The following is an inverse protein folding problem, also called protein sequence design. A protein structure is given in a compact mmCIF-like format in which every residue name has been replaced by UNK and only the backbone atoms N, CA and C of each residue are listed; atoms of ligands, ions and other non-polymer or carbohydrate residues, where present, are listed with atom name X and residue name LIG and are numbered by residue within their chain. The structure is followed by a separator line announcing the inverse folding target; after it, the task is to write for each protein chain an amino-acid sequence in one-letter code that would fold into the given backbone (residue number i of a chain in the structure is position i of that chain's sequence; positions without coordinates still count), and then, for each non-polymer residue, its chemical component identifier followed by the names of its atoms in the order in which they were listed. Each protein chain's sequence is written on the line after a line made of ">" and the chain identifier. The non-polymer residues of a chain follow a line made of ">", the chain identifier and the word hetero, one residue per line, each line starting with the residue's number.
data_IF_023624077157
#
_entry.id   IF_023624077157
#
_cell.length_a   1.000
_cell.length_b   1.000
_cell.length_c   1.000
_cell.angle_alpha   90.00
_cell.angle_beta   90.00
_cell.angle_gamma   90.00
#
_symmetry.space_group_name_H-M   'P 1'
#
loop_
_entity.id
_entity.type
_entity.pdbx_description
1 polymer ?
#
# COMPACT_ATOMS: atom_id res chain seq x y z
N UNK A 1 1.45 -26.83 -17.79
CA UNK A 1 0.35 -28.14 -18.52
C UNK A 1 -0.79 -28.35 -18.36
N UNK A 2 -1.42 -28.76 -17.02
CA UNK A 2 -2.29 -29.11 -16.31
C UNK A 2 -3.64 -27.76 -16.09
N UNK A 3 -2.83 -26.65 -15.62
CA UNK A 3 -3.31 -25.61 -15.15
C UNK A 3 -3.80 -24.89 -16.91
N UNK A 4 -2.77 -24.75 -17.42
CA UNK A 4 -2.28 -24.19 -19.16
C UNK A 4 -4.05 -24.41 -19.82
N UNK A 5 -4.01 -26.19 -19.99
CA UNK A 5 -4.45 -27.00 -20.51
C UNK A 5 -6.34 -26.78 -19.92
N UNK A 6 -6.70 -26.38 -18.91
CA UNK A 6 -7.93 -26.36 -17.97
C UNK A 6 -8.28 -24.87 -18.24
N UNK A 7 -7.51 -23.63 -17.91
CA UNK A 7 -7.82 -22.29 -18.87
C UNK A 7 -8.01 -22.28 -20.61
N UNK A 8 -6.92 -22.76 -20.71
CA UNK A 8 -7.24 -22.93 -22.56
C UNK A 8 -9.01 -23.43 -22.83
N UNK A 9 -9.61 -24.88 -22.12
CA UNK A 9 -10.76 -25.06 -21.94
C UNK A 9 -11.73 -24.22 -21.56
N UNK A 10 -11.73 -23.59 -20.91
CA UNK A 10 -12.70 -22.08 -20.23
C UNK A 10 -12.52 -21.32 -20.56
N UNK A 11 -11.63 -20.73 -21.99
CA UNK A 11 -11.64 -20.41 -22.89
C UNK A 11 -12.56 -20.30 -24.10
N UNK A 12 -12.10 -21.63 -24.26
CA UNK A 12 -12.67 -22.67 -25.31
C UNK A 12 -14.46 -22.37 -25.59
N UNK A 13 -14.69 -23.01 -23.85
CA UNK A 13 -16.24 -23.67 -23.68
C UNK A 13 -16.48 -22.84 -22.94
N UNK A 14 -15.63 -22.41 -22.03
CA UNK A 14 -16.83 -21.91 -20.48
C UNK A 14 -16.39 -22.80 -19.47
N UNK A 15 -16.78 -22.93 -18.31
CA UNK A 15 -15.86 -23.29 -17.11
C UNK A 15 -16.88 -24.49 -16.95
N UNK A 16 -18.19 -23.93 -16.94
CA UNK A 16 -19.13 -25.07 -16.27
C UNK A 16 -19.05 -26.46 -17.72
N UNK A 17 -18.78 -25.69 -18.76
CA UNK A 17 -19.05 -27.10 -20.06
C UNK A 17 -17.77 -28.01 -19.36
N UNK A 18 -16.73 -27.47 -18.97
CA UNK A 18 -15.64 -28.13 -19.32
C UNK A 18 -15.04 -29.18 -17.88
N UNK A 19 -14.75 -30.13 -18.18
CA UNK A 19 -15.07 -31.18 -17.60
C UNK A 19 -13.81 -31.70 -16.97
N UNK A 20 -13.50 -32.49 -15.93
CA UNK A 20 -11.97 -32.87 -15.42
C UNK A 20 -11.11 -34.08 -16.46
N UNK A 21 -12.47 -35.30 -17.30
CA UNK A 21 -12.10 -35.69 -18.12
C UNK A 21 -11.65 -35.30 -19.51
N UNK A 22 -11.71 -33.70 -19.76
CA UNK A 22 -11.96 -33.17 -21.08
C UNK A 22 -10.25 -32.25 -20.63
N UNK A 23 -10.25 -31.92 -19.31
CA UNK A 23 -8.68 -30.79 -19.02
C UNK A 23 -7.68 -32.83 -19.14
N UNK A 24 -8.18 -33.52 -18.45
CA UNK A 24 -6.97 -34.30 -18.66
C UNK A 24 -6.26 -34.88 -19.35
N UNK A 25 -7.60 -35.37 -20.82
CA UNK A 25 -7.30 -35.94 -21.89
C UNK A 25 -6.86 -34.42 -22.70
N UNK A 26 -6.59 -33.13 -22.79
CA UNK A 26 -5.97 -31.83 -23.05
C UNK A 26 -3.93 -32.04 -22.76
N UNK A 27 -4.22 -32.16 -21.30
CA UNK A 27 -3.23 -32.12 -20.78
C UNK A 27 -2.27 -33.69 -20.87
N UNK A 28 -2.64 -34.58 -21.44
CA UNK A 28 -2.40 -35.85 -21.74
C UNK A 28 -1.92 -37.06 -20.73
N UNK A 29 -2.72 -36.30 -19.71
CA UNK A 29 -2.72 -37.35 -17.86
C UNK A 29 -3.75 -37.97 -17.65
N UNK A 30 -4.28 -38.95 -16.73
CA UNK A 30 -5.31 -39.82 -16.68
C UNK A 30 -6.00 -38.91 -15.37
N UNK A 31 -7.22 -39.32 -15.95
CA UNK A 31 -8.45 -38.59 -14.28
C UNK A 31 -7.87 -39.12 -13.07
N UNK A 32 -7.35 -39.86 -12.98
CA UNK A 32 -6.59 -40.48 -11.79
C UNK A 32 -5.43 -39.67 -11.01
N UNK A 33 -4.05 -39.35 -11.92
CA UNK A 33 -3.30 -38.46 -12.21
C UNK A 33 -3.80 -37.12 -11.51
N UNK A 34 -5.01 -36.37 -12.13
CA UNK A 34 -5.51 -35.02 -11.75
C UNK A 34 -5.90 -34.89 -9.99
N UNK A 35 -6.79 -36.21 -9.78
CA UNK A 35 -7.37 -35.96 -8.27
C UNK A 35 -5.99 -36.27 -7.15
N UNK A 36 -4.85 -36.59 -7.56
CA UNK A 36 -3.58 -36.42 -7.11
C UNK A 36 -3.15 -35.32 -6.87
N UNK A 37 -3.30 -34.58 -7.43
CA UNK A 37 -3.11 -33.09 -6.92
C UNK A 37 -4.19 -31.75 -6.80
N UNK A 38 -5.26 -32.33 -7.45
CA UNK A 38 -6.89 -31.89 -7.50
C UNK A 38 -7.68 -32.04 -6.58
N UNK A 39 -8.38 -31.58 -6.04
CA UNK A 39 -10.21 -31.58 -5.80
C UNK A 39 -10.83 -31.25 -6.64
N UNK A 40 -10.62 -29.84 -7.40
CA UNK A 40 -11.83 -29.63 -7.61
C UNK A 40 -10.94 -28.92 -9.43
N UNK A 41 -11.74 -28.46 -10.69
CA UNK A 41 -11.10 -28.15 -11.34
C UNK A 41 -11.09 -26.94 -11.48
N UNK A 42 -11.13 -25.79 -10.10
CA UNK A 42 -11.32 -24.69 -9.92
C UNK A 42 -9.77 -24.45 -8.83
N UNK A 43 -9.74 -25.22 -8.13
CA UNK A 43 -8.49 -25.49 -7.46
C UNK A 43 -6.96 -25.73 -8.49
N UNK A 44 -7.14 -25.84 -9.92
CA UNK A 44 -5.90 -25.95 -10.46
C UNK A 44 -5.36 -24.69 -11.29
N UNK A 45 -5.76 -23.69 -10.74
CA UNK A 45 -5.93 -21.90 -11.06
C UNK A 45 -5.21 -21.60 -10.02
N UNK A 46 -5.54 -22.51 -8.19
CA UNK A 46 -5.26 -21.96 -7.41
C UNK A 46 -3.69 -22.26 -6.59
N UNK A 47 -3.44 -23.35 -7.52
CA UNK A 47 -2.31 -24.08 -7.17
C UNK A 47 -0.84 -23.69 -6.81
N UNK A 48 -0.38 -22.58 -7.12
CA UNK A 48 0.78 -21.56 -7.09
C UNK A 48 0.50 -20.71 -6.20
N UNK A 49 -0.01 -20.31 -6.33
CA UNK A 49 -0.60 -19.19 -4.91
C UNK A 49 -0.66 -20.19 -3.54
N UNK A 50 -1.76 -21.30 -3.87
CA UNK A 50 -1.56 -21.67 -2.26
C UNK A 50 -0.54 -22.61 -1.77
N UNK A 51 0.80 -23.06 -2.77
CA UNK A 51 1.79 -23.55 -2.66
C UNK A 51 2.51 -22.38 -1.53
N UNK A 52 2.60 -21.22 -2.08
CA UNK A 52 3.25 -19.94 -2.03
C UNK A 52 2.63 -19.22 -0.44
N UNK A 53 1.22 -19.46 -0.37
CA UNK A 53 0.45 -19.61 0.84
C UNK A 53 0.85 -20.62 2.04
N UNK A 54 1.19 -21.28 1.33
CA UNK A 54 1.59 -22.02 2.32
C UNK A 54 2.95 -22.47 3.27
N UNK A 55 3.56 -21.79 2.66
CA UNK A 55 5.14 -21.00 2.95
C UNK A 55 5.30 -20.11 3.51
N UNK A 56 4.08 -19.08 3.29
CA UNK A 56 3.56 -18.41 4.04
C UNK A 56 3.16 -18.07 5.53
N UNK A 57 2.75 -19.04 5.92
CA UNK A 57 1.95 -19.94 7.05
C UNK A 57 2.81 -20.37 7.72
N UNK A 58 3.68 -21.27 7.14
CA UNK A 58 5.08 -21.77 8.06
C UNK A 58 6.18 -21.03 8.43
N UNK A 59 6.16 -19.90 7.52
CA UNK A 59 7.46 -18.82 8.02
C UNK A 59 6.67 -18.16 9.25
N UNK A 60 5.58 -17.50 9.59
CA UNK A 60 5.07 -16.95 10.43
C UNK A 60 4.49 -17.74 11.41
N UNK A 61 4.72 -19.16 11.36
CA UNK A 61 4.64 -20.04 12.38
C UNK A 61 5.76 -19.40 12.86
N UNK A 62 7.07 -20.61 12.19
CA UNK A 62 8.45 -20.15 12.49
C UNK A 62 8.81 -19.23 13.48
N UNK A 63 8.57 -17.89 12.76
CA UNK A 63 9.79 -16.71 13.16
C UNK A 63 9.10 -16.08 14.55
N UNK A 64 10.13 -15.63 15.54
CA UNK A 64 9.92 -15.25 16.63
C UNK A 64 10.36 -13.60 16.38
N UNK A 65 10.45 -13.11 14.96
CA UNK A 65 11.25 -11.93 15.07
C UNK A 65 10.43 -10.67 16.00
N UNK A 66 11.38 -9.87 16.64
CA UNK A 66 10.86 -8.86 17.66
C UNK A 66 9.72 -7.56 16.93
N UNK A 67 9.92 -7.96 15.82
CA UNK A 67 8.67 -6.90 14.79
C UNK A 67 7.93 -7.85 14.00
N UNK A 68 6.98 -8.25 14.74
CA UNK A 68 6.04 -9.41 13.87
C UNK A 68 5.00 -8.43 12.74
N UNK A 69 5.24 -6.74 12.98
CA UNK A 69 4.53 -5.97 11.80
C UNK A 69 5.57 -5.96 10.90
N UNK A 70 6.91 -5.76 10.59
CA UNK A 70 7.37 -5.75 9.73
C UNK A 70 7.35 -7.03 8.98
N UNK A 71 7.74 -8.06 10.24
CA UNK A 71 7.82 -9.78 9.29
C UNK A 71 6.75 -10.10 8.67
N UNK A 72 5.28 -9.72 8.98
CA UNK A 72 4.26 -9.53 8.29
C UNK A 72 4.46 -9.15 7.01
N UNK A 73 4.69 -8.08 6.83
CA UNK A 73 4.63 -7.08 5.50
C UNK A 73 6.10 -8.24 4.93
N UNK A 74 6.94 -8.32 5.45
CA UNK A 74 7.86 -9.31 4.62
C UNK A 74 7.48 -10.33 3.97
N UNK A 75 6.83 -11.09 4.88
CA UNK A 75 6.27 -12.46 4.76
C UNK A 75 5.12 -12.30 3.07
N UNK A 76 4.77 -11.17 3.40
CA UNK A 76 3.14 -11.25 2.37
C UNK A 76 4.04 -10.56 0.97
N UNK A 77 4.98 -9.85 1.03
CA UNK A 77 5.29 -9.38 -0.30
C UNK A 77 5.98 -10.16 -0.95
N UNK A 78 6.61 -11.29 -0.16
CA UNK A 78 7.15 -12.21 -0.75
C UNK A 78 6.59 -13.55 -1.34
N UNK A 79 5.10 -13.46 -1.12
CA UNK A 79 4.41 -14.05 -1.85
C UNK A 79 3.79 -13.43 -3.25
N UNK A 80 4.10 -12.47 -3.71
CA UNK A 80 4.27 -11.61 -5.10
C UNK A 80 5.42 -12.15 -5.52
N UNK A 81 7.16 -12.40 -5.34
CA UNK A 81 8.00 -12.49 -5.52
C UNK A 81 7.75 -13.49 -6.95
N UNK A 82 8.83 -13.07 -7.73
CA UNK A 82 8.48 -13.86 -8.99
C UNK A 82 7.40 -14.38 -9.66
N UNK A 83 6.26 -13.61 -9.35
CA UNK A 83 4.63 -14.24 -9.69
C UNK A 83 4.76 -14.53 -11.14
N UNK A 84 5.07 -15.53 -11.86
CA UNK A 84 5.45 -15.06 -13.11
C UNK A 84 3.24 -15.05 -13.76
N UNK A 85 3.01 -14.37 -14.79
CA UNK A 85 1.95 -14.01 -15.59
C UNK A 85 1.15 -15.76 -15.42
N UNK A 86 0.17 -16.04 -15.19
CA UNK A 86 0.35 -17.64 -14.92
C UNK A 86 -1.43 -18.04 -15.39
N UNK A 87 -1.86 -19.20 -15.19
CA UNK A 87 -3.26 -19.41 -15.09
C UNK A 87 -4.02 -18.83 -14.72
N UNK A 88 -3.79 -18.31 -13.10
CA UNK A 88 -4.58 -17.47 -12.64
C UNK A 88 -5.35 -16.61 -12.96
N UNK A 89 -4.00 -15.58 -13.10
CA UNK A 89 -3.95 -14.35 -14.06
C UNK A 89 -4.83 -13.70 -15.25
N UNK A 90 -4.85 -14.89 -16.01
CA UNK A 90 -5.72 -15.39 -16.79
C UNK A 90 -6.78 -15.64 -16.95
N UNK A 91 -7.45 -16.57 -15.94
CA UNK A 91 -8.81 -16.80 -15.12
C UNK A 91 -9.31 -15.38 -15.05
N UNK A 92 -8.68 -14.71 -14.02
CA UNK A 92 -9.06 -13.33 -13.52
C UNK A 92 -9.65 -12.24 -14.31
N UNK A 93 -8.72 -12.58 -15.10
CA UNK A 93 -8.76 -11.34 -16.30
C UNK A 93 -9.71 -11.72 -17.66
N UNK A 94 -10.23 -13.05 -17.21
CA UNK A 94 -11.24 -13.33 -18.09
C UNK A 94 -12.24 -14.02 -17.53
N UNK A 95 -12.52 -13.75 -16.17
CA UNK A 95 -13.55 -14.27 -15.83
C UNK A 95 -15.07 -14.07 -16.14
N UNK A 96 -15.79 -13.34 -16.66
CA UNK A 96 -16.91 -13.07 -17.17
C UNK A 96 -17.10 -13.67 -19.15
N UNK A 97 -16.40 -14.00 -19.54
CA UNK A 97 -15.83 -14.78 -20.68
C UNK A 97 -15.67 -16.44 -20.44
N UNK A 98 -15.16 -16.72 -19.11
CA UNK A 98 -15.20 -18.44 -19.00
C UNK A 98 -16.66 -18.44 -18.26
N UNK A 99 -17.11 -17.45 -17.44
CA UNK A 99 -18.07 -17.97 -16.63
C UNK A 99 -17.53 -18.68 -15.10
N UNK A 100 -16.52 -17.54 -14.60
CA UNK A 100 -15.98 -17.79 -13.59
C UNK A 100 -15.84 -17.50 -12.28
N UNK A 101 -16.45 -15.83 -12.57
CA UNK A 101 -16.57 -14.75 -11.43
C UNK A 101 -16.72 -15.28 -9.92
N UNK A 102 -17.94 -16.21 -9.98
CA UNK A 102 -18.81 -16.67 -8.84
C UNK A 102 -17.89 -17.76 -8.17
N UNK A 103 -17.02 -18.24 -8.82
CA UNK A 103 -16.48 -19.30 -8.20
C UNK A 103 -15.08 -18.83 -8.03
N UNK A 104 -14.38 -17.69 -8.98
CA UNK A 104 -13.15 -17.12 -8.62
C UNK A 104 -13.26 -16.53 -7.21
N UNK A 105 -14.32 -15.97 -6.60
CA UNK A 105 -14.69 -15.09 -5.43
C UNK A 105 -14.93 -16.39 -4.31
N UNK A 106 -15.51 -17.22 -4.64
CA UNK A 106 -15.65 -17.55 -3.25
C UNK A 106 -14.43 -18.81 -3.02
N UNK A 107 -13.52 -19.24 -4.13
CA UNK A 107 -12.05 -19.40 -4.00
C UNK A 107 -11.21 -18.80 -3.26
N UNK A 108 -11.24 -17.53 -3.87
CA UNK A 108 -10.55 -16.11 -2.82
C UNK A 108 -10.87 -16.29 -1.64
N UNK A 109 -12.05 -15.98 -1.45
CA UNK A 109 -12.87 -16.23 0.06
C UNK A 109 -11.93 -16.85 1.02
N UNK A 110 -11.26 -18.48 0.55
CA UNK A 110 -10.86 -19.35 1.54
C UNK A 110 -9.25 -19.05 1.64
N UNK A 111 -8.62 -18.61 0.26
CA UNK A 111 -7.47 -18.20 0.67
C UNK A 111 -7.39 -16.18 1.41
N UNK A 112 -8.03 -15.59 1.44
CA UNK A 112 -8.08 -14.08 2.58
C UNK A 112 -8.25 -15.04 3.66
N UNK A 113 -8.95 -15.74 4.30
CA UNK A 113 -9.21 -16.22 5.20
C UNK A 113 -7.87 -17.28 5.96
N UNK A 114 -7.36 -17.47 4.83
CA UNK A 114 -5.93 -18.49 5.58
C UNK A 114 -4.99 -17.63 6.05
N UNK A 115 -4.62 -16.37 5.12
CA UNK A 115 -3.69 -15.65 5.17
C UNK A 115 -4.28 -15.06 6.25
N UNK A 116 -5.74 -14.06 6.18
CA UNK A 116 -5.64 -13.42 7.84
C UNK A 116 -5.90 -14.64 9.19
N UNK A 117 -6.09 -15.57 8.85
CA UNK A 117 -6.04 -16.26 10.45
C UNK A 117 -4.33 -16.50 10.93
N UNK A 118 -3.21 -16.51 9.75
CA UNK A 118 -1.56 -16.75 10.29
C UNK A 118 -1.39 -15.59 10.56
N UNK A 119 -1.60 -14.52 10.03
CA UNK A 119 -1.54 -13.26 10.12
C UNK A 119 -2.01 -12.56 11.85
N UNK A 120 -2.96 -13.15 11.78
CA UNK A 120 -3.76 -12.97 13.21
C UNK A 120 -3.01 -13.92 14.55
N UNK A 121 -2.54 -15.06 14.29
CA UNK A 121 -1.92 -15.66 15.35
C UNK A 121 -0.77 -15.21 15.28
N UNK A 122 0.21 -14.85 14.46
CA UNK A 122 1.41 -14.09 14.33
C UNK A 122 1.46 -12.85 15.21
N UNK A 123 0.50 -12.25 15.10
CA UNK A 123 0.41 -10.54 15.82
C UNK A 123 -0.14 -11.11 17.27
N UNK A 124 -1.07 -12.26 17.18
CA UNK A 124 -1.64 -12.66 19.18
C UNK A 124 -0.22 -12.97 19.51
N UNK A 125 0.35 -13.34 18.98
CA UNK A 125 1.56 -14.46 19.65
C UNK A 125 2.87 -12.75 20.32
N UNK A 126 2.18 -12.21 19.21
CA UNK A 126 3.75 -11.22 19.68
C UNK A 126 2.66 -9.63 20.61
N UNK A 127 1.47 -10.03 21.40
CA UNK A 127 0.59 -9.90 22.05
C UNK A 127 -0.26 -8.86 21.89
N UNK A 128 -0.76 -8.58 20.03
CA UNK A 128 -1.90 -7.56 19.73
C UNK A 128 -3.22 -8.56 20.67
N UNK A 129 -3.74 -7.37 21.25
CA UNK A 129 -5.07 -8.01 21.20
C UNK A 129 -6.03 -8.90 19.93
N UNK A 130 -6.85 -9.78 20.49
CA UNK A 130 -8.03 -10.24 19.40
C UNK A 130 -8.41 -9.65 18.18
N UNK A 131 -9.03 -8.50 18.79
CA UNK A 131 -9.85 -7.55 17.94
C UNK A 131 -8.95 -7.05 16.94
N UNK A 132 -7.73 -6.50 17.32
CA UNK A 132 -7.00 -5.95 16.22
C UNK A 132 -5.95 -7.00 15.31
N UNK A 133 -5.48 -7.93 16.03
CA UNK A 133 -4.95 -9.09 15.23
C UNK A 133 -6.42 -9.75 14.30
N UNK A 134 -7.45 -9.78 14.48
CA UNK A 134 -8.20 -10.48 13.65
C UNK A 134 -8.51 -9.71 12.64
N UNK A 135 -8.22 -7.98 12.73
CA UNK A 135 -8.55 -7.14 11.71
C UNK A 135 -7.68 -6.86 10.81
N UNK A 136 -6.56 -6.91 11.29
CA UNK A 136 -4.85 -6.66 11.01
C UNK A 136 -4.72 -7.76 9.95
N UNK A 137 -5.17 -9.04 10.32
CA UNK A 137 -5.39 -10.33 9.70
C UNK A 137 -5.87 -10.19 8.34
N UNK A 138 -7.22 -9.95 8.51
CA UNK A 138 -8.29 -9.38 7.57
C UNK A 138 -7.67 -8.41 6.32
N UNK A 139 -6.94 -7.37 6.96
CA UNK A 139 -6.73 -6.34 6.16
C UNK A 139 -5.60 -7.11 5.51
N UNK A 140 -4.99 -8.39 5.76
CA UNK A 140 -3.86 -8.40 4.93
C UNK A 140 -3.83 -9.88 4.07
N UNK A 141 -5.19 -10.53 4.09
CA UNK A 141 -5.95 -11.07 3.43
C UNK A 141 -6.82 -10.70 2.35
N UNK A 142 -7.23 -9.36 2.70
CA UNK A 142 -7.58 -8.76 1.39
C UNK A 142 -6.73 -7.89 0.35
N UNK A 143 -5.65 -7.51 1.16
CA UNK A 143 -4.35 -7.06 0.36
C UNK A 143 -3.64 -7.88 -0.25
N UNK A 144 -3.59 -8.99 -0.23
CA UNK A 144 -3.10 -10.35 -0.91
C UNK A 144 -3.53 -10.39 -2.06
N UNK A 145 -5.50 -11.14 -1.94
CA UNK A 145 -5.84 -10.72 -3.02
C UNK A 145 -6.14 -9.71 -4.26
N UNK A 146 -6.16 -8.59 -3.36
CA UNK A 146 -6.57 -7.40 -4.17
C UNK A 146 -5.32 -6.98 -4.74
N UNK A 147 -4.25 -7.20 -4.82
CA UNK A 147 -3.03 -6.88 -5.60
C UNK A 147 -2.96 -8.06 -6.73
N UNK A 148 -3.37 -9.22 -6.73
CA UNK A 148 -3.17 -10.16 -7.35
C UNK A 148 -4.01 -10.20 -8.93
N UNK A 149 -5.84 -9.56 -8.24
CA UNK A 149 -6.40 -9.53 -8.79
C UNK A 149 -6.39 -7.67 -9.42
N UNK A 150 -6.03 -6.69 -9.18
CA UNK A 150 -5.48 -5.56 -9.55
C UNK A 150 -4.55 -5.57 -10.74
N UNK A 151 -3.62 -6.57 -10.38
CA UNK A 151 -2.20 -6.82 -11.55
C UNK A 151 -2.99 -7.63 -12.73
N UNK A 152 -3.73 -8.24 -12.42
CA UNK A 152 -4.26 -9.33 -13.11
C UNK A 152 -4.85 -8.72 -14.96
N UNK A 153 -5.64 -7.36 -13.87
CA UNK A 153 -6.60 -7.02 -14.62
C UNK A 153 -5.51 -5.48 -15.62
N UNK A 154 -5.00 -5.03 -14.70
CA UNK A 154 -3.52 -4.34 -15.37
C UNK A 154 -2.93 -4.57 -16.83
N UNK A 155 -2.76 -6.20 -16.61
CA UNK A 155 -2.22 -6.90 -17.67
C UNK A 155 -0.75 -7.83 -17.38
N UNK A 156 -1.10 -8.30 -16.26
CA UNK A 156 -0.18 -9.33 -15.78
C UNK A 156 0.78 -9.85 -16.51
N UNK A 157 1.36 -9.56 -18.09
CA UNK A 157 1.97 -9.90 -18.93
C UNK A 157 2.85 -8.31 -19.32
N UNK A 158 2.49 -7.14 -18.74
CA UNK A 158 3.64 -5.94 -19.03
C UNK A 158 4.06 -5.38 -18.04
N UNK A 159 2.92 -6.22 -16.53
CA UNK A 159 3.27 -4.97 -15.32
C UNK A 159 3.79 -6.70 -13.95
N UNK A 160 4.21 -5.76 -13.60
CA UNK A 160 4.90 -7.22 -11.83
C UNK A 160 3.73 -6.81 -10.83
N UNK A 161 3.69 -7.77 -10.35
CA UNK A 161 2.42 -7.90 -9.28
C UNK A 161 3.80 -7.39 -8.27
N UNK A 162 4.60 -7.35 -8.15
CA UNK A 162 5.41 -6.92 -6.80
C UNK A 162 4.93 -5.33 -6.67
N UNK A 163 4.80 -4.62 -7.87
CA UNK A 163 4.52 -3.14 -7.86
C UNK A 163 3.00 -3.02 -6.88
N UNK A 164 1.92 -3.72 -7.25
CA UNK A 164 0.78 -4.07 -6.38
C UNK A 164 0.94 -4.49 -5.27
N UNK A 165 1.63 -5.28 -4.93
CA UNK A 165 2.02 -5.70 -3.42
C UNK A 165 2.40 -5.22 -2.59
N UNK A 166 3.07 -4.26 -3.62
CA UNK A 166 3.73 -3.10 -2.18
C UNK A 166 3.18 -2.48 -1.58
N UNK A 167 2.23 -1.52 -3.07
CA UNK A 167 1.31 -0.77 -2.66
C UNK A 167 0.27 -0.91 -1.46
N UNK A 168 0.00 -2.25 -1.76
CA UNK A 168 -1.28 -2.98 -0.91
C UNK A 168 -0.97 -3.54 0.73
N UNK A 169 0.20 -3.84 0.24
CA UNK A 169 1.17 -3.91 1.79
C UNK A 169 1.12 -2.22 2.84
N UNK A 170 1.43 -1.64 1.88
CA UNK A 170 1.69 -0.31 2.82
C UNK A 170 -0.14 0.07 3.79
N UNK A 171 -1.28 -0.29 2.86
CA UNK A 171 -1.99 -0.32 3.17
C UNK A 171 -2.73 -1.26 4.36
N UNK A 172 -2.42 -2.52 3.84
CA UNK A 172 -2.64 -3.32 5.09
C UNK A 172 -1.62 -2.96 6.41
N UNK A 173 -0.53 -2.33 6.27
CA UNK A 173 0.83 -2.18 7.72
C UNK A 173 -0.04 -1.01 7.94
N UNK A 174 -0.86 -0.18 8.33
CA UNK A 174 -1.68 0.72 8.55
C UNK A 174 -2.75 -0.19 9.95
N UNK A 175 -3.06 -1.24 9.40
CA UNK A 175 -4.08 -1.83 10.42
C UNK A 175 -3.13 -2.77 11.53
N UNK A 176 -1.81 -3.44 11.30
CA UNK A 176 -0.92 -4.22 12.09
C UNK A 176 -0.14 -3.08 13.03
N UNK A 177 -0.79 -1.81 12.75
CA UNK A 177 0.22 -0.73 14.19
C UNK A 177 0.04 -1.21 15.38
N UNK A 178 0.73 -1.62 16.06
CA UNK A 178 -0.09 -2.13 17.79
C UNK A 178 0.33 -0.88 18.40
N UNK A 179 -0.21 -0.07 19.08
CA UNK A 179 0.31 1.02 19.67
C UNK A 179 0.20 0.75 21.05
N UNK A 180 1.70 0.98 21.54
CA UNK A 180 2.38 0.35 22.89
C UNK A 180 1.52 1.38 24.06
N UNK A 181 0.91 0.64 25.41
CA UNK A 181 0.67 1.47 26.13
C UNK A 181 1.08 3.14 26.41
N UNK A 182 0.49 4.14 26.24
CA UNK A 182 1.17 5.29 26.19
C UNK A 182 1.46 5.72 24.53
N UNK A 183 2.10 5.08 24.17
CA UNK A 183 2.04 5.34 22.37
C UNK A 183 1.46 6.67 22.07
N UNK A 184 2.06 7.65 21.31
CA UNK A 184 1.58 8.91 20.47
C UNK A 184 0.01 8.70 19.61
N UNK A 185 -1.07 9.09 19.91
CA UNK A 185 -1.95 8.72 18.55
C UNK A 185 -1.82 9.64 17.76
N UNK A 186 -1.84 10.44 17.71
CA UNK A 186 -1.65 11.82 16.94
C UNK A 186 -0.48 12.80 17.13
N UNK A 187 -0.22 13.12 16.27
CA UNK A 187 0.96 14.52 16.56
C UNK A 187 -0.02 15.79 15.78
N UNK A 188 -0.03 16.54 16.25
CA UNK A 188 -0.84 18.10 16.08
C UNK A 188 0.08 19.10 15.81
N UNK A 189 0.22 20.26 14.50
CA UNK A 189 1.06 21.27 14.47
C UNK A 189 -0.18 22.05 14.63
N UNK A 190 -0.15 23.08 15.34
CA UNK A 190 -0.34 24.36 16.08
C UNK A 190 0.07 25.43 15.40
N UNK A 191 -0.70 26.15 14.37
CA UNK A 191 -0.20 27.25 13.55
C UNK A 191 -1.28 28.56 13.96
N UNK A 192 -1.13 29.74 14.60
CA UNK A 192 -1.53 30.95 14.76
C UNK A 192 -1.33 31.72 13.22
N UNK A 193 -2.95 31.75 12.85
CA UNK A 193 -3.16 32.05 10.89
C UNK A 193 -3.79 33.23 11.64
N UNK A 194 -3.14 35.07 11.46
CA UNK A 194 -3.75 35.99 11.40
C UNK A 194 -4.99 36.20 10.29
N UNK A 195 -4.16 35.71 9.05
CA UNK A 195 -5.63 35.78 7.93
C UNK A 195 -6.50 34.39 7.97
N UNK A 196 -7.26 33.64 8.83
CA UNK A 196 -7.89 32.68 9.11
C UNK A 196 -8.27 31.95 7.64
N UNK A 197 -9.04 32.78 6.89
CA UNK A 197 -9.72 32.17 6.24
C UNK A 197 -8.99 31.98 4.86
N UNK A 198 -8.20 33.04 4.65
CA UNK A 198 -6.91 32.67 3.40
C UNK A 198 -6.06 31.41 4.04
N UNK A 199 -6.21 31.63 4.93
CA UNK A 199 -4.61 30.30 5.57
C UNK A 199 -5.13 29.13 5.65
N UNK A 200 -6.62 29.25 5.75
CA UNK A 200 -7.57 27.77 5.26
C UNK A 200 -7.57 27.57 4.45
N UNK A 201 -7.96 27.91 3.19
CA UNK A 201 -8.11 28.31 1.87
C UNK A 201 -6.80 27.38 1.24
N UNK A 202 -6.03 27.86 1.26
CA UNK A 202 -4.22 27.55 0.88
C UNK A 202 -3.93 26.16 1.32
N UNK A 203 -4.36 25.92 2.69
CA UNK A 203 -4.14 24.43 2.82
C UNK A 203 -4.77 23.18 2.60
N UNK A 204 -6.33 23.66 2.60
CA UNK A 204 -7.48 23.13 2.51
C UNK A 204 -7.42 22.56 0.74
N UNK A 205 -7.69 23.67 -0.02
CA UNK A 205 -7.85 24.00 -1.65
C UNK A 205 -6.76 23.80 -2.24
N UNK A 206 -5.58 24.31 -1.51
CA UNK A 206 -4.62 24.26 -2.67
C UNK A 206 -3.38 23.59 -2.44
N UNK A 207 -3.27 23.20 -1.33
CA UNK A 207 -2.50 22.13 -0.62
C UNK A 207 -2.95 20.97 -1.01
N UNK A 208 -4.53 20.67 -0.63
CA UNK A 208 -5.22 19.55 -0.70
C UNK A 208 -5.30 18.93 0.32
N UNK A 209 -5.08 19.60 1.40
CA UNK A 209 -5.40 18.81 2.82
C UNK A 209 -6.84 18.98 3.46
N UNK A 210 -7.29 17.43 3.54
CA UNK A 210 -8.81 17.35 4.13
C UNK A 210 -9.38 17.59 5.27
N UNK A 211 -10.83 18.81 5.33
CA UNK A 211 -10.74 19.30 6.77
C UNK A 211 -11.51 18.01 7.52
N UNK A 212 -11.00 17.46 8.56
CA UNK A 212 -11.20 16.73 9.01
C UNK A 212 -12.55 16.79 10.58
N UNK A 213 -12.35 18.37 11.19
CA UNK A 213 -12.99 18.79 12.33
C UNK A 213 -12.60 20.38 12.29
N UNK A 214 -13.78 20.91 12.56
CA UNK A 214 -13.69 22.19 13.12
C UNK A 214 -14.43 22.86 14.28
N UNK A 215 -14.09 23.63 15.10
CA UNK A 215 -14.56 24.64 16.30
C UNK A 215 -14.23 26.31 16.28
N UNK A 216 -15.39 26.29 16.67
CA UNK A 216 -15.69 28.46 17.17
C UNK A 216 -16.31 27.96 18.22
N UNK A 217 -15.72 29.36 18.52
CA UNK A 217 -15.78 29.90 20.59
C UNK A 217 -15.71 31.10 20.41
N UNK A 218 -16.71 31.65 21.80
CA UNK A 218 -16.46 32.85 21.87
C UNK A 218 -15.42 33.70 21.77
N UNK A 219 -15.50 35.24 21.42
CA UNK A 219 -14.30 35.85 21.15
C UNK A 219 -14.19 35.99 19.44
N UNK A 220 -14.40 34.96 18.30
CA UNK A 220 -14.42 34.91 17.29
C UNK A 220 -13.33 34.55 17.12
N UNK A 221 -13.23 33.56 18.03
CA UNK A 221 -12.27 32.34 18.62
C UNK A 221 -12.51 31.25 17.24
N UNK A 222 -11.69 30.77 16.19
CA UNK A 222 -11.74 29.76 15.09
C UNK A 222 -10.43 29.06 15.24
N UNK A 223 -10.92 27.67 14.73
CA UNK A 223 -9.76 26.43 14.74
C UNK A 223 -9.65 25.05 13.41
N UNK A 224 -9.63 24.91 12.41
CA UNK A 224 -9.77 24.32 11.34
C UNK A 224 -8.70 22.76 11.80
N UNK A 225 -8.99 21.52 11.81
CA UNK A 225 -8.01 20.71 11.85
C UNK A 225 -8.15 19.90 10.07
N UNK A 226 -7.02 19.94 9.77
CA UNK A 226 -6.95 19.30 8.49
C UNK A 226 -6.19 17.98 9.02
N UNK A 227 -6.13 17.04 7.93
CA UNK A 227 -5.63 15.75 7.95
C UNK A 227 -4.48 16.07 6.93
N UNK A 228 -3.44 15.62 7.07
CA UNK A 228 -2.26 15.70 6.89
C UNK A 228 -1.07 14.32 6.29
N UNK A 229 -1.79 13.33 5.59
CA UNK A 229 -1.81 12.07 5.45
C UNK A 229 -0.98 11.41 6.70
N UNK A 230 0.03 10.97 6.48
CA UNK A 230 0.97 10.63 7.31
C UNK A 230 2.39 11.92 8.16
N UNK A 231 1.51 12.28 9.35
CA UNK A 231 2.42 13.01 10.11
C UNK A 231 3.71 12.18 10.82
N UNK A 232 4.68 13.00 10.97
CA UNK A 232 6.49 12.36 11.48
C UNK A 232 6.92 13.85 11.89
N UNK A 233 7.63 13.25 12.83
CA UNK A 233 8.60 13.92 13.98
C UNK A 233 9.82 13.88 13.85
N UNK A 234 10.31 14.75 12.65
CA UNK A 234 12.06 14.45 12.34
C UNK A 234 13.30 15.37 12.92
N UNK A 235 14.01 14.53 13.71
CA UNK A 235 14.71 15.30 14.74
C UNK A 235 16.21 15.11 13.83
N UNK A 236 16.82 16.25 13.65
CA UNK A 236 18.18 16.70 12.83
C UNK A 236 18.97 17.42 13.89
N UNK A 237 20.06 17.09 13.98
CA UNK A 237 21.07 17.83 14.27
C UNK A 237 21.95 18.72 13.99
N UNK A 238 22.51 19.81 14.47
CA UNK A 238 23.12 20.85 14.18
C UNK A 238 23.96 20.73 12.86
N UNK A 239 24.61 19.93 12.93
CA UNK A 239 25.75 19.58 11.29
C UNK A 239 24.70 18.99 10.15
N UNK A 240 23.73 18.32 10.74
CA UNK A 240 22.79 17.71 9.57
C UNK A 240 22.42 18.65 9.07
N UNK A 241 21.51 19.31 9.55
CA UNK A 241 20.88 20.59 9.22
C UNK A 241 21.50 21.80 8.30
N UNK A 242 23.02 21.92 9.18
CA UNK A 242 23.99 22.62 8.23
C UNK A 242 24.19 21.84 6.47
N UNK A 243 24.13 20.45 6.84
CA UNK A 243 24.38 19.87 5.41
C UNK A 243 23.40 19.94 4.67
N UNK A 244 22.39 19.67 5.07
CA UNK A 244 20.63 20.11 4.30
C UNK A 244 20.82 21.15 3.97
N UNK A 245 20.98 22.64 4.18
CA UNK A 245 20.69 23.78 4.07
C UNK A 245 21.83 23.95 2.80
N UNK A 246 23.38 23.69 2.79
CA UNK A 246 24.19 23.49 1.47
C UNK A 246 23.68 22.44 0.44
N UNK A 247 22.80 21.96 0.66
CA UNK A 247 22.30 21.16 -0.38
C UNK A 247 21.09 21.54 -0.78
N UNK A 248 19.73 21.87 -0.15
CA UNK A 248 18.57 22.37 -0.68
C UNK A 248 18.26 23.56 -0.80
N UNK A 249 19.13 24.60 -0.30
CA UNK A 249 18.90 25.62 -0.36
C UNK A 249 19.85 26.07 -0.98
N UNK A 250 19.36 27.65 -1.52
CA UNK A 250 19.79 28.49 -2.21
C UNK A 250 20.96 29.66 -1.42
N UNK A 251 21.75 29.38 -0.50
CA UNK A 251 22.17 29.75 0.33
C UNK A 251 21.35 30.37 1.32
N UNK A 252 20.43 29.90 1.75
CA UNK A 252 19.47 30.27 3.04
C UNK A 252 19.75 29.19 4.42
N UNK A 253 19.03 29.59 5.23
CA UNK A 253 18.60 28.58 6.29
C UNK A 253 17.51 27.95 6.56
N UNK A 254 17.56 26.87 7.00
CA UNK A 254 15.95 26.32 8.01
C UNK A 254 15.84 26.97 9.18
N UNK A 255 14.37 27.16 9.16
CA UNK A 255 13.93 27.46 10.19
C UNK A 255 13.99 26.20 11.55
N UNK A 256 13.81 26.50 12.74
CA UNK A 256 13.41 25.96 14.18
C UNK A 256 13.13 24.63 13.37
N UNK A 257 11.46 24.64 13.36
CA UNK A 257 10.50 24.21 13.08
C UNK A 257 10.01 24.23 11.76
N UNK A 258 9.60 23.12 10.91
CA UNK A 258 9.86 23.29 9.31
C UNK A 258 8.45 22.13 9.12
N UNK A 259 7.54 22.36 7.92
CA UNK A 259 7.06 21.29 7.57
C UNK A 259 6.93 20.33 6.62
N UNK A 260 7.11 19.87 5.97
CA UNK A 260 7.34 18.98 4.55
C UNK A 260 6.47 18.15 4.37
N UNK A 261 5.69 18.34 3.22
CA UNK A 261 5.03 17.57 2.44
C UNK A 261 5.67 16.81 1.13
N UNK A 262 5.44 15.36 1.39
CA UNK A 262 5.43 14.32 0.30
C UNK A 262 4.72 14.36 -0.85
N UNK A 263 4.90 14.46 -2.26
CA UNK A 263 3.90 14.84 -3.32
C UNK A 263 4.55 14.49 -4.43
N UNK A 264 3.65 13.56 -5.49
CA UNK A 264 3.99 12.98 -6.62
C UNK A 264 4.83 13.96 -8.16
N UNK A 265 4.52 15.21 -7.71
CA UNK A 265 5.26 15.86 -8.60
C UNK A 265 5.83 16.92 -7.93
N UNK A 266 6.87 17.37 -7.58
CA UNK A 266 7.33 18.61 -6.56
C UNK A 266 7.16 19.87 -7.45
N UNK A 267 8.01 19.48 -8.94
CA UNK A 267 7.54 20.67 -9.70
C UNK A 267 6.58 21.46 -9.76
N UNK A 268 5.55 20.33 -10.32
CA UNK A 268 4.31 21.24 -10.14
C UNK A 268 3.62 21.45 -9.19
N UNK A 269 4.07 20.70 -8.04
CA UNK A 269 3.67 21.48 -7.01
C UNK A 269 4.20 22.78 -6.46
N UNK A 270 5.01 23.40 -6.49
CA UNK A 270 6.02 24.85 -6.58
C UNK A 270 5.02 25.57 -7.08
N UNK A 271 4.95 25.31 -8.16
CA UNK A 271 4.07 26.10 -9.18
C UNK A 271 2.93 26.45 -9.24
N UNK A 272 2.14 25.58 -8.42
CA UNK A 272 1.07 25.41 -8.12
C UNK A 272 0.73 26.62 -6.57
N UNK A 273 1.69 26.26 -5.62
CA UNK A 273 1.64 26.74 -4.14
C UNK A 273 1.46 28.07 -4.82
N UNK A 274 3.01 28.21 -5.26
CA UNK A 274 3.36 29.90 -5.97
C UNK A 274 2.42 30.76 -6.58
N UNK A 275 1.83 29.77 -7.25
CA UNK A 275 1.06 30.72 -7.62
C UNK A 275 -0.56 31.54 -6.74
N UNK A 276 -0.62 31.00 -5.72
CA UNK A 276 -1.54 30.69 -4.64
C UNK A 276 -0.85 31.51 -3.57
N UNK A 277 0.21 32.49 -3.28
CA UNK A 277 0.67 33.34 -2.58
C UNK A 277 1.72 32.44 -1.64
N UNK A 278 2.24 31.30 -2.29
CA UNK A 278 3.64 31.34 -1.57
C UNK A 278 4.86 31.43 -2.54
N UNK A 279 5.93 31.94 -1.09
CA UNK A 279 7.48 32.34 -1.88
C UNK A 279 8.50 31.21 -1.81
N UNK A 280 9.11 31.01 -2.76
CA UNK A 280 10.02 30.05 -3.36
C UNK A 280 11.26 31.01 -2.59
N UNK A 281 11.46 29.82 -1.61
CA UNK A 281 12.80 30.51 -0.74
C UNK A 281 14.16 29.48 -1.93
N UNK A 282 13.63 27.81 -2.35
CA UNK A 282 14.76 27.29 -3.05
C UNK A 282 13.97 26.87 -3.57
N UNK A 283 14.74 26.69 -5.17
CA UNK A 283 13.76 25.87 -6.09
C UNK A 283 14.43 24.16 -6.27
N UNK A 284 13.06 23.67 -6.52
CA UNK A 284 13.11 22.19 -6.68
C UNK A 284 14.30 21.54 -7.49
N UNK A 285 15.34 20.76 -7.06
CA UNK A 285 16.34 20.15 -7.27
C UNK A 285 16.41 18.83 -6.34
N UNK A 286 17.44 17.97 -7.67
CA UNK A 286 17.67 15.99 -6.90
C UNK A 286 18.30 16.50 -5.83
N UNK A 287 18.42 15.66 -4.53
CA UNK A 287 18.96 15.72 -3.62
C UNK A 287 20.05 14.47 -3.15
N UNK A 288 21.91 13.99 -2.78
CA UNK A 288 21.85 12.58 -2.39
C UNK A 288 21.32 11.57 -1.71
N UNK A 289 20.03 12.08 -1.78
CA UNK A 289 18.55 10.81 -0.97
C UNK A 289 17.72 10.89 -1.88
N UNK A 290 18.17 11.05 -3.05
CA UNK A 290 17.43 10.38 -4.33
C UNK A 290 16.02 10.92 -3.88
N UNK A 291 15.84 11.93 -3.54
CA UNK A 291 14.18 12.87 -3.92
C UNK A 291 14.26 14.36 -4.55
N UNK A 292 13.39 15.02 -5.24
CA UNK A 292 13.53 16.05 -5.62
C UNK A 292 12.84 17.16 -4.51
N UNK A 293 13.49 18.22 -3.95
CA UNK A 293 13.41 18.77 -2.76
C UNK A 293 13.36 20.30 -3.32
N UNK A 294 12.06 20.95 -2.54
CA UNK A 294 12.01 22.53 -2.58
C UNK A 294 11.44 23.19 -1.66
N UNK A 295 12.13 24.63 -1.58
CA UNK A 295 11.79 25.12 -0.10
C UNK A 295 10.40 26.52 -0.11
N UNK A 296 9.60 26.61 0.38
CA UNK A 296 8.59 27.62 0.40
C UNK A 296 8.36 28.34 1.69
N UNK A 297 8.13 29.57 1.21
CA UNK A 297 7.27 30.24 2.61
C UNK A 297 5.59 30.76 2.61
N UNK A 298 5.17 29.70 3.18
CA UNK A 298 3.52 29.74 3.13
C UNK A 298 2.67 30.65 4.14
N UNK A 299 1.52 30.82 3.96
CA UNK A 299 0.73 31.68 4.38
C UNK A 299 1.08 30.74 6.35
N UNK A 300 0.78 32.39 7.26
CA UNK A 300 1.20 32.18 8.70
C UNK A 300 2.65 31.75 8.56
N UNK A 301 3.24 32.34 7.86
CA UNK A 301 4.86 32.05 7.94
C UNK A 301 5.69 31.09 8.17
N UNK A 302 5.04 29.78 7.71
CA UNK A 302 5.24 28.12 8.10
C UNK A 302 6.31 28.33 6.57
N UNK A 303 7.79 27.89 7.08
CA UNK A 303 8.32 27.12 6.16
C UNK A 303 8.16 25.95 6.20
N UNK A 304 7.50 25.68 4.30
CA UNK A 304 7.31 24.29 3.51
C UNK A 304 8.52 23.80 3.22
N UNK A 305 8.79 22.43 2.98
CA UNK A 305 9.33 21.72 2.19
C UNK A 305 8.45 21.18 1.27
N UNK A 306 8.67 21.02 0.49
CA UNK A 306 7.97 19.97 -0.79
C UNK A 306 9.19 18.74 -1.27
N UNK A 307 8.19 17.22 -1.19
CA UNK A 307 9.43 16.60 -1.65
C UNK A 307 8.72 15.28 -2.21
N UNK A 308 9.89 14.56 -3.40
CA UNK A 308 9.40 13.72 -4.18
C UNK A 308 10.03 12.89 -4.09
N UNK A 309 10.10 11.29 -3.60
CA UNK A 309 10.78 10.15 -3.42
C UNK A 309 11.03 9.74 -4.85
N UNK A 310 12.19 9.49 -5.44
CA UNK A 310 12.75 8.87 -7.16
C UNK A 310 12.83 7.02 -6.92
N UNK A 311 12.46 6.75 -5.76
CA UNK A 311 13.02 5.24 -5.73
C UNK A 311 14.04 4.63 -5.87
N UNK A 312 13.94 3.04 -5.35
CA UNK A 312 15.92 2.76 -5.32
C UNK A 312 16.74 2.38 -6.81
N UNK A 313 18.07 3.05 -6.52
CA UNK A 313 18.60 3.23 -8.08
C UNK A 313 18.96 1.68 -8.65
#
# INVERSE_FOLDING_TARGET
>A
MLAEAACELFLEQGFEATTIADISRRAGVSRSSFFNYFASKSDILWAGLDERIARFEERLEQDEAVDAAADVRAAAIALAEDFAPDSLALAERNAAAMGLEDELEREASSRRSRIARAVAARLGRAGADRLHADVAGAAWGGAVLGALEAWAHDGAGRTSLDRFAARAADVAALATRIPAPGAVRQLRMVVQAPDFDATLAFYRDVVGMPQAEAYEAEGGARVAILDAGRATLELANPGQVAFIDRVETDGGSSDRIRVAFEVDDTVGAVERLAASGARVEASARETPWRSVNARLRAPADLQVTLFQELGPA
#
